data_IF_834170178407
#
_entry.id   IF_834170178407
#
_cell.length_a   1.000
_cell.length_b   1.000
_cell.length_c   1.000
_cell.angle_alpha   90.00
_cell.angle_beta   90.00
_cell.angle_gamma   90.00
#
_symmetry.space_group_name_H-M   'P 1'
#
loop_
_entity.id
_entity.type
_entity.pdbx_description
1 polymer ?
#
# COMPACT_ATOMS: atom_id res chain seq x y z
N UNK A 1 -26.09 -17.35 5.20
CA UNK A 1 -25.83 -16.05 5.14
C UNK A 1 -25.46 -15.44 3.86
N UNK A 2 -25.35 -13.92 3.78
CA UNK A 2 -25.31 -13.85 1.72
C UNK A 2 -23.35 -13.41 1.97
N UNK A 3 -23.33 -14.22 0.80
CA UNK A 3 -21.49 -13.52 0.18
C UNK A 3 -20.99 -12.26 1.00
N UNK A 4 -21.73 -11.64 1.21
CA UNK A 4 -21.37 -10.35 1.23
C UNK A 4 -21.22 -9.91 2.86
N UNK A 5 -22.11 -11.09 3.74
CA UNK A 5 -21.93 -10.85 4.98
C UNK A 5 -21.00 -11.18 5.50
N UNK A 6 -20.65 -12.66 4.95
CA UNK A 6 -19.20 -13.16 5.41
C UNK A 6 -17.85 -12.96 5.29
N UNK A 7 -18.22 -12.11 3.87
CA UNK A 7 -16.84 -11.14 3.92
C UNK A 7 -16.77 -10.27 5.17
N UNK A 8 -17.49 -9.39 5.09
CA UNK A 8 -17.92 -8.70 6.40
C UNK A 8 -17.21 -9.22 7.55
N UNK A 9 -17.65 -10.26 8.15
CA UNK A 9 -17.27 -10.70 9.18
C UNK A 9 -15.62 -11.41 9.10
N UNK A 10 -15.44 -12.06 8.12
CA UNK A 10 -13.94 -12.15 8.10
C UNK A 10 -12.93 -10.74 8.50
N UNK A 11 -13.18 -9.95 7.36
CA UNK A 11 -12.31 -8.73 7.80
C UNK A 11 -12.42 -8.03 8.91
N UNK A 12 -13.75 -8.52 9.81
CA UNK A 12 -13.83 -7.60 10.99
C UNK A 12 -12.85 -8.60 12.07
N UNK A 13 -13.33 -10.06 11.81
CA UNK A 13 -12.14 -10.77 12.84
C UNK A 13 -10.80 -10.73 12.09
N UNK A 14 -10.06 -10.52 11.14
CA UNK A 14 -8.58 -9.94 11.10
C UNK A 14 -8.56 -8.73 11.41
N UNK A 15 -9.15 -7.71 11.52
CA UNK A 15 -8.82 -6.37 12.22
C UNK A 15 -8.58 -6.60 13.55
N UNK A 16 -9.46 -7.51 14.12
CA UNK A 16 -9.15 -7.57 15.49
C UNK A 16 -8.11 -8.17 15.92
N UNK A 17 -7.32 -8.92 15.45
CA UNK A 17 -6.64 -10.00 15.47
C UNK A 17 -5.35 -8.90 14.97
N UNK A 18 -4.90 -8.37 14.16
CA UNK A 18 -4.22 -7.49 13.79
C UNK A 18 -4.33 -6.43 15.20
N UNK A 19 -5.43 -5.82 15.84
CA UNK A 19 -5.39 -4.90 16.54
C UNK A 19 -5.01 -5.50 18.22
N UNK A 20 -4.59 -6.66 18.19
CA UNK A 20 -4.24 -7.44 19.23
C UNK A 20 -3.15 -7.34 18.86
N UNK A 21 -2.30 -7.78 18.38
CA UNK A 21 -0.55 -8.70 17.43
C UNK A 21 -0.17 -6.56 17.66
N UNK A 22 -0.68 -5.75 17.66
CA UNK A 22 -0.07 -4.67 17.65
C UNK A 22 -0.39 -3.89 19.11
N UNK A 23 -0.49 -3.84 19.94
CA UNK A 23 -0.76 -3.91 21.31
C UNK A 23 0.20 -4.29 21.97
N UNK A 24 0.39 -5.88 21.50
CA UNK A 24 1.44 -6.85 22.32
C UNK A 24 2.66 -6.09 21.67
N UNK A 25 2.92 -6.09 20.21
CA UNK A 25 4.09 -5.43 20.12
C UNK A 25 4.42 -4.04 20.51
N UNK A 26 3.89 -3.15 20.37
CA UNK A 26 4.00 -2.00 21.41
C UNK A 26 4.22 -2.23 22.92
N UNK A 27 3.81 -2.84 23.57
CA UNK A 27 3.65 -3.20 25.03
C UNK A 27 5.48 -3.95 25.03
N UNK A 28 5.61 -4.67 23.87
CA UNK A 28 7.19 -5.11 24.24
C UNK A 28 8.18 -3.99 24.04
N UNK A 29 7.61 -3.47 22.99
CA UNK A 29 8.58 -2.37 22.17
C UNK A 29 9.03 -0.84 23.67
N UNK A 30 7.86 -1.11 24.42
CA UNK A 30 7.80 0.00 25.83
C UNK A 30 8.55 -0.95 26.92
N UNK A 31 8.60 -2.32 26.86
CA UNK A 31 9.52 -2.83 27.93
C UNK A 31 10.96 -3.08 27.60
N UNK A 32 11.02 -2.95 26.30
CA UNK A 32 12.61 -3.31 25.60
C UNK A 32 13.38 -2.27 26.24
N UNK A 33 12.64 -0.85 25.86
CA UNK A 33 13.33 0.09 26.44
C UNK A 33 13.45 0.77 27.74
N UNK A 34 13.38 -0.48 28.51
CA UNK A 34 13.56 -0.78 29.91
C UNK A 34 14.21 -1.77 30.08
N UNK A 35 14.41 -2.97 29.07
CA UNK A 35 15.31 -4.03 29.64
C UNK A 35 16.50 -4.47 28.49
N UNK A 36 17.36 -4.76 28.70
CA UNK A 36 18.64 -4.79 27.64
C UNK A 36 18.70 -6.24 27.70
N UNK A 37 17.86 -7.08 27.60
CA UNK A 37 18.36 -8.53 27.61
C UNK A 37 17.08 -9.54 26.45
N UNK A 38 18.66 -9.46 25.15
CA UNK A 38 17.31 -10.18 23.85
C UNK A 38 16.35 -11.77 24.44
N UNK A 39 17.23 -11.89 25.44
CA UNK A 39 16.82 -14.04 25.38
C UNK A 39 15.31 -13.92 25.83
N UNK A 40 14.98 -12.76 26.83
CA UNK A 40 13.78 -12.83 27.39
C UNK A 40 12.54 -12.32 26.10
N UNK A 41 13.12 -11.52 25.76
CA UNK A 41 12.14 -11.02 24.29
C UNK A 41 11.93 -11.93 22.96
N UNK A 42 12.72 -12.67 22.67
CA UNK A 42 12.66 -14.10 22.16
C UNK A 42 11.72 -15.05 22.50
N UNK A 43 11.68 -15.26 23.37
CA UNK A 43 10.55 -16.52 24.78
C UNK A 43 9.12 -15.75 24.39
N UNK A 44 9.33 -14.45 24.85
CA UNK A 44 7.78 -14.11 25.30
C UNK A 44 7.24 -13.70 23.61
N UNK A 45 7.82 -13.03 22.72
CA UNK A 45 7.48 -13.38 20.93
C UNK A 45 7.08 -14.75 20.52
N UNK A 46 7.38 -15.63 20.76
CA UNK A 46 7.34 -17.32 20.76
C UNK A 46 6.02 -17.51 21.87
N UNK A 47 5.93 -17.35 22.71
CA UNK A 47 4.66 -17.49 23.47
C UNK A 47 3.29 -16.67 22.79
N UNK A 48 3.82 -15.32 22.15
CA UNK A 48 2.70 -14.34 21.75
C UNK A 48 1.83 -15.67 20.28
N UNK A 49 3.60 -15.92 19.66
CA UNK A 49 3.04 -16.58 18.31
C UNK A 49 1.87 -18.01 18.36
N UNK A 50 2.57 -18.52 19.95
CA UNK A 50 1.72 -20.11 20.20
C UNK A 50 0.12 -19.30 20.30
N UNK A 51 0.17 -18.10 21.50
CA UNK A 51 -1.29 -17.58 21.73
C UNK A 51 -2.25 -17.06 20.37
N UNK A 52 -1.38 -16.63 19.66
CA UNK A 52 -1.97 -16.16 18.17
C UNK A 52 -2.40 -17.64 17.74
N UNK A 53 -1.54 -18.39 16.96
CA UNK A 53 -1.87 -19.68 16.53
C UNK A 53 -2.97 -20.34 17.27
N UNK A 54 -2.84 -20.29 18.60
CA UNK A 54 -3.96 -21.54 19.79
C UNK A 54 -5.55 -20.48 19.70
N UNK A 55 -4.95 -19.54 19.21
CA UNK A 55 -6.58 -18.50 19.18
C UNK A 55 -6.89 -18.56 17.55
N UNK A 56 -6.44 -18.76 16.91
CA UNK A 56 -6.77 -19.37 15.61
C UNK A 56 -7.19 -20.21 15.21
N UNK A 57 -6.56 -21.37 16.18
CA UNK A 57 -7.16 -22.46 16.20
C UNK A 57 -8.51 -22.82 17.04
N UNK A 58 -8.63 -22.44 17.97
CA UNK A 58 -9.79 -22.22 18.78
C UNK A 58 -10.99 -21.98 17.62
N UNK A 59 -10.69 -20.44 16.99
CA UNK A 59 -11.42 -19.99 16.09
C UNK A 59 -12.28 -20.77 15.08
N UNK A 60 -12.10 -21.99 15.07
CA UNK A 60 -12.49 -22.95 13.84
C UNK A 60 -13.58 -23.75 14.62
N UNK A 61 -13.75 -23.70 16.08
CA UNK A 61 -15.14 -24.48 16.93
C UNK A 61 -16.03 -23.76 17.41
N UNK A 62 -15.90 -22.19 17.79
CA UNK A 62 -17.06 -21.40 18.09
C UNK A 62 -17.93 -21.04 17.37
N UNK A 63 -19.46 -21.92 16.79
CA UNK A 63 -20.49 -21.21 16.66
C UNK A 63 -20.85 -19.96 17.25
N UNK A 64 -20.18 -18.78 16.66
CA UNK A 64 -21.09 -17.52 17.05
C UNK A 64 -22.49 -17.11 17.30
N UNK A 65 -22.71 -18.01 18.43
CA UNK A 65 -24.20 -17.67 18.93
C UNK A 65 -24.98 -15.99 18.94
N UNK A 66 -26.16 -15.70 18.25
CA UNK A 66 -26.20 -14.46 17.64
C UNK A 66 -26.13 -13.39 18.58
N UNK A 67 -25.56 -12.15 18.35
CA UNK A 67 -26.26 -10.87 18.50
C UNK A 67 -25.97 -10.36 17.46
N UNK A 68 -26.70 -9.53 17.02
CA UNK A 68 -26.87 -8.64 15.94
C UNK A 68 -26.29 -7.56 16.17
N UNK A 69 -24.56 -7.69 15.77
CA UNK A 69 -23.52 -6.28 15.76
C UNK A 69 -24.34 -5.46 14.69
N UNK A 70 -24.86 -4.42 15.64
CA UNK A 70 -25.03 -3.25 14.57
C UNK A 70 -23.97 -2.78 13.44
N UNK A 71 -23.52 -3.58 12.40
CA UNK A 71 -22.49 -3.60 11.50
C UNK A 71 -22.60 -2.83 10.46
N UNK A 72 -22.02 -1.31 10.77
CA UNK A 72 -21.55 -0.31 9.93
C UNK A 72 -20.83 0.78 10.39
N UNK A 73 -20.79 1.11 11.78
CA UNK A 73 -20.58 2.28 12.67
C UNK A 73 -19.21 2.69 12.84
N UNK A 74 -18.40 1.55 12.77
CA UNK A 74 -16.66 2.40 13.44
C UNK A 74 -15.61 1.47 12.13
N UNK A 75 -15.74 0.92 10.95
CA UNK A 75 -14.53 0.69 10.36
C UNK A 75 -13.62 1.93 9.67
N UNK A 76 -14.22 3.07 9.84
CA UNK A 76 -13.22 4.27 9.58
C UNK A 76 -12.77 4.83 11.28
N UNK A 77 -13.11 4.54 12.48
CA UNK A 77 -12.53 4.57 13.12
C UNK A 77 -11.39 3.43 13.56
N UNK A 78 -12.11 2.14 13.79
CA UNK A 78 -10.94 0.99 13.89
C UNK A 78 -10.11 1.35 12.98
N UNK A 79 -9.56 1.69 11.96
CA UNK A 79 -8.74 1.81 10.88
C UNK A 79 -7.42 2.85 11.30
N UNK A 80 -8.53 4.01 11.62
CA UNK A 80 -7.82 5.51 12.26
C UNK A 80 -6.64 4.71 13.90
N UNK A 81 -7.51 3.82 14.10
CA UNK A 81 -7.08 3.61 15.06
C UNK A 81 -5.49 2.32 15.28
N UNK A 82 -5.81 1.55 14.13
CA UNK A 82 -4.94 0.73 13.70
C UNK A 82 -3.72 1.32 12.91
N UNK A 83 -4.13 2.39 12.94
CA UNK A 83 -2.81 3.68 11.99
C UNK A 83 -2.01 4.12 12.72
N UNK A 84 -2.61 4.31 13.85
CA UNK A 84 -2.25 5.00 15.21
C UNK A 84 -1.29 4.07 15.44
N UNK A 85 -1.59 2.64 16.27
CA UNK A 85 -0.27 1.77 16.45
C UNK A 85 0.12 1.26 15.40
N UNK A 86 0.38 1.09 14.43
CA UNK A 86 1.26 0.66 13.54
C UNK A 86 2.52 2.18 13.73
N UNK A 87 2.31 3.27 13.70
CA UNK A 87 3.15 4.08 13.95
C UNK A 87 3.90 4.21 15.59
N UNK A 88 2.92 3.80 16.20
CA UNK A 88 3.81 3.38 17.72
C UNK A 88 4.33 2.26 17.97
N UNK A 89 4.16 0.85 17.37
CA UNK A 89 4.76 -0.07 17.25
C UNK A 89 6.14 -0.08 16.41
N UNK A 90 6.30 1.10 15.07
CA UNK A 90 7.34 1.21 14.76
C UNK A 90 7.32 0.22 12.68
N UNK A 91 5.66 -0.31 13.04
CA UNK A 91 5.49 -1.49 12.01
C UNK A 91 4.73 -0.95 10.90
N UNK A 92 5.41 -1.55 9.44
CA UNK A 92 4.77 -1.34 8.30
C UNK A 92 3.81 -2.89 7.95
N UNK A 93 2.69 -2.97 7.37
CA UNK A 93 2.31 -3.69 6.77
C UNK A 93 1.95 -3.41 5.41
N UNK A 94 2.34 -4.32 4.85
CA UNK A 94 2.22 -4.19 2.92
C UNK A 94 1.87 -5.80 2.48
N UNK A 95 1.22 -5.81 1.15
CA UNK A 95 0.62 -6.77 0.68
C UNK A 95 2.07 -7.21 0.18
N UNK A 96 2.30 -8.24 -0.10
CA UNK A 96 3.61 -9.49 -0.43
C UNK A 96 3.43 -9.10 -2.07
N UNK A 97 4.50 -9.34 -2.68
CA UNK A 97 4.71 -9.67 -4.16
C UNK A 97 3.95 -10.07 -4.34
N UNK A 98 4.28 -11.87 -4.52
CA UNK A 98 3.61 -13.33 -5.14
C UNK A 98 2.94 -14.04 -3.99
N UNK A 99 2.91 -13.26 -2.94
CA UNK A 99 1.92 -14.25 -1.95
C UNK A 99 0.65 -13.36 -1.92
N UNK A 100 -0.09 -14.12 -1.52
CA UNK A 100 -1.65 -13.86 -1.46
C UNK A 100 -1.92 -13.55 0.27
N UNK A 101 -0.52 -13.22 1.11
CA UNK A 101 -0.06 -12.66 2.37
C UNK A 101 0.24 -10.93 2.43
N UNK A 102 -0.06 -10.59 3.65
CA UNK A 102 0.57 -9.50 4.52
C UNK A 102 1.80 -9.77 5.05
N UNK A 103 2.99 -8.80 5.05
CA UNK A 103 4.01 -8.94 5.06
C UNK A 103 4.06 -7.18 6.60
N UNK A 104 4.47 -7.77 7.69
CA UNK A 104 4.53 -7.52 9.26
C UNK A 104 5.86 -7.39 9.03
N UNK A 105 6.43 -5.68 8.96
CA UNK A 105 7.93 -5.41 9.16
C UNK A 105 8.31 -4.52 10.16
N UNK A 106 9.43 -4.43 10.66
CA UNK A 106 9.61 -3.27 11.23
C UNK A 106 10.06 -2.20 10.24
N UNK A 107 9.93 -0.68 10.46
CA UNK A 107 9.59 0.00 9.54
C UNK A 107 11.13 0.50 9.05
N UNK A 108 12.44 0.23 10.14
CA UNK A 108 13.72 0.36 9.91
C UNK A 108 14.17 -0.20 8.98
N UNK A 109 13.77 -1.61 9.04
CA UNK A 109 14.48 -2.93 8.52
C UNK A 109 13.24 -2.19 6.43
N UNK A 110 12.70 -1.89 6.45
CA UNK A 110 12.29 -1.74 4.97
C UNK A 110 12.66 -0.38 4.67
N UNK A 111 13.22 0.54 5.65
CA UNK A 111 13.76 1.83 5.03
C UNK A 111 15.38 1.21 4.60
N UNK A 112 16.07 0.74 5.34
CA UNK A 112 17.46 -0.30 5.16
C UNK A 112 17.38 -0.94 3.86
N UNK A 113 16.52 -1.50 3.77
CA UNK A 113 16.55 -2.31 2.61
C UNK A 113 15.99 -1.57 0.89
N UNK A 114 15.35 -0.56 1.49
CA UNK A 114 15.35 0.62 0.42
C UNK A 114 16.49 1.11 0.01
N UNK A 115 16.71 2.03 0.93
CA UNK A 115 17.68 2.22 0.43
C UNK A 115 19.56 1.75 0.09
N UNK A 116 19.20 0.61 0.27
CA UNK A 116 20.67 -0.08 -0.02
C UNK A 116 19.86 -0.68 -1.37
N UNK A 117 19.06 -0.76 -1.68
CA UNK A 117 18.40 -1.10 -3.50
C UNK A 117 18.13 0.15 -3.92
N UNK A 118 18.06 1.67 -3.77
CA UNK A 118 18.56 2.60 -4.53
C UNK A 118 20.04 2.70 -4.65
N UNK A 119 21.04 2.76 -3.51
CA UNK A 119 22.22 3.02 -3.64
C UNK A 119 23.17 1.49 -4.34
N UNK A 120 22.51 0.39 -4.20
CA UNK A 120 23.01 -0.66 -5.44
C UNK A 120 22.61 -0.69 -6.83
N UNK A 121 21.27 0.23 -7.40
CA UNK A 121 21.49 0.71 -8.26
C UNK A 121 21.49 1.76 -9.23
N UNK A 122 21.93 2.75 -8.14
CA UNK A 122 21.67 4.04 -8.94
C UNK A 122 20.67 4.94 -9.81
N UNK A 123 19.13 4.09 -9.43
CA UNK A 123 18.22 4.05 -10.91
C UNK A 123 17.50 5.07 -10.37
N UNK A 124 17.02 5.28 -8.76
CA UNK A 124 16.28 6.24 -8.77
C UNK A 124 16.93 7.60 -7.31
N UNK A 125 16.22 8.53 -7.51
CA UNK A 125 16.85 9.48 -6.53
C UNK A 125 15.69 10.02 -6.16
N UNK A 126 16.08 10.68 -4.90
CA UNK A 126 15.29 11.07 -4.17
C UNK A 126 15.18 13.03 -4.54
N UNK A 127 13.61 13.15 -4.52
CA UNK A 127 13.43 14.36 -5.42
C UNK A 127 13.67 15.74 -4.37
N UNK A 128 13.84 15.24 -3.17
CA UNK A 128 13.87 16.21 -1.86
C UNK A 128 13.00 17.40 -1.55
N UNK A 129 13.31 18.34 -1.12
CA UNK A 129 11.75 19.43 -1.37
C UNK A 129 11.29 20.26 -2.13
N UNK A 130 11.71 20.24 -3.46
CA UNK A 130 11.48 20.47 -4.54
C UNK A 130 10.52 19.78 -5.19
N UNK A 131 8.98 20.24 -5.05
CA UNK A 131 7.67 19.35 -5.83
C UNK A 131 7.42 19.77 -7.07
N UNK A 132 8.01 18.86 -8.04
CA UNK A 132 7.78 19.33 -9.34
C UNK A 132 6.45 19.38 -10.02
N UNK A 133 5.51 18.64 -9.07
CA UNK A 133 3.82 18.33 -9.57
C UNK A 133 3.34 19.91 -9.97
N UNK A 134 3.46 20.58 -9.72
CA UNK A 134 2.86 21.98 -9.95
C UNK A 134 3.35 22.63 -11.53
N UNK A 135 4.60 22.25 -11.48
CA UNK A 135 5.23 22.70 -13.28
C UNK A 135 4.72 21.65 -14.07
N UNK A 136 4.96 20.58 -13.66
CA UNK A 136 4.24 19.62 -14.58
C UNK A 136 3.21 19.52 -14.78
N UNK A 137 2.30 20.11 -14.10
CA UNK A 137 0.42 20.07 -14.24
C UNK A 137 0.44 21.51 -15.52
N UNK A 138 1.00 22.40 -15.00
CA UNK A 138 1.10 23.78 -15.93
C UNK A 138 1.42 23.53 -17.21
N UNK A 139 2.77 22.86 -17.30
CA UNK A 139 3.46 22.50 -18.79
C UNK A 139 2.74 21.76 -19.59
N UNK A 140 1.93 20.71 -18.47
CA UNK A 140 0.99 19.61 -19.86
C UNK A 140 -0.47 20.69 -19.81
N UNK A 141 -1.31 21.19 -19.25
CA UNK A 141 -2.33 21.76 -19.81
C UNK A 141 -2.44 23.05 -20.50
N UNK A 142 -1.05 23.88 -20.64
CA UNK A 142 -0.37 24.78 -21.87
C UNK A 142 0.01 23.67 -22.81
N UNK A 143 0.62 22.71 -22.80
CA UNK A 143 0.90 22.01 -24.11
C UNK A 143 -0.45 21.10 -24.88
N UNK A 144 -1.30 20.85 -23.81
CA UNK A 144 -2.95 20.57 -24.11
C UNK A 144 -3.50 21.56 -25.21
N UNK A 145 -3.82 23.06 -24.22
CA UNK A 145 -4.16 24.19 -25.19
C UNK A 145 -3.42 24.52 -26.56
N UNK A 146 -1.94 24.57 -26.34
CA UNK A 146 -1.26 24.29 -27.86
C UNK A 146 -2.00 24.00 -28.90
N UNK A 147 -1.97 22.16 -28.58
CA UNK A 147 -2.77 21.48 -29.34
C UNK A 147 -4.06 21.55 -29.84
N UNK A 148 -5.02 22.25 -29.28
CA UNK A 148 -6.58 22.56 -29.08
C UNK A 148 -6.16 23.62 -29.81
N UNK A 149 -5.32 25.02 -30.10
CA UNK A 149 -5.21 26.14 -31.06
C UNK A 149 -4.99 25.59 -32.33
N UNK A 150 -4.38 25.09 -32.26
CA UNK A 150 -3.70 24.07 -33.72
C UNK A 150 -4.77 23.73 -33.94
N UNK A 151 -5.84 22.58 -33.36
CA UNK A 151 -6.38 22.00 -34.23
C UNK A 151 -6.40 20.84 -34.10
N UNK A 152 -5.29 20.15 -33.46
CA UNK A 152 -4.84 18.99 -33.37
C UNK A 152 -6.10 17.85 -32.62
N UNK A 153 -6.54 18.84 -31.82
CA UNK A 153 -7.36 17.86 -31.17
C UNK A 153 -8.51 18.66 -30.74
N UNK A 154 -9.76 17.78 -30.68
CA UNK A 154 -11.18 18.38 -30.25
C UNK A 154 -11.20 19.27 -29.38
N UNK A 155 -12.79 19.87 -29.31
CA UNK A 155 -12.95 20.59 -27.97
C UNK A 155 -12.98 19.56 -26.75
N UNK A 156 -14.22 18.97 -27.06
CA UNK A 156 -13.83 17.34 -26.21
C UNK A 156 -13.05 16.38 -25.60
N UNK A 157 -11.86 16.54 -26.65
CA UNK A 157 -10.95 16.07 -26.28
C UNK A 157 -9.68 16.49 -25.35
N UNK A 158 -9.29 17.69 -25.57
CA UNK A 158 -8.87 18.62 -24.53
C UNK A 158 -9.74 18.70 -23.52
N UNK A 159 -11.05 19.18 -23.22
CA UNK A 159 -11.72 18.99 -22.03
C UNK A 159 -11.35 17.17 -21.27
N UNK A 160 -11.36 16.45 -21.83
CA UNK A 160 -11.51 15.21 -21.33
C UNK A 160 -9.79 14.75 -20.85
N UNK A 161 -8.97 15.34 -21.73
CA UNK A 161 -7.51 15.53 -21.55
C UNK A 161 -7.19 16.33 -20.33
N UNK A 162 -7.68 17.49 -20.49
CA UNK A 162 -7.34 18.58 -18.93
C UNK A 162 -6.79 17.59 -17.93
N UNK A 163 -6.01 18.06 -16.85
CA UNK A 163 -5.70 18.10 -15.71
C UNK A 163 -5.83 19.05 -14.60
N UNK A 164 -6.87 18.22 -13.66
CA UNK A 164 -7.53 18.75 -12.39
C UNK A 164 -6.32 19.00 -11.55
N UNK A 165 -5.97 19.79 -10.81
CA UNK A 165 -4.38 19.30 -9.71
C UNK A 165 -4.98 18.72 -8.87
N UNK A 166 -6.47 18.63 -8.10
CA UNK A 166 -6.67 18.00 -7.06
C UNK A 166 -7.03 16.20 -7.66
N UNK A 167 -6.37 16.01 -8.84
CA UNK A 167 -7.14 14.64 -9.48
C UNK A 167 -5.46 13.75 -9.32
N UNK A 168 -4.56 14.45 -9.59
CA UNK A 168 -2.95 13.78 -9.90
C UNK A 168 -2.16 13.80 -8.87
N UNK A 169 -1.44 13.13 -8.70
CA UNK A 169 0.01 13.17 -8.27
C UNK A 169 1.37 12.44 -9.01
N UNK A 170 2.75 12.83 -8.49
CA UNK A 170 3.54 12.78 -8.87
C UNK A 170 3.34 10.78 -8.65
N UNK A 171 4.78 10.04 -10.01
CA UNK A 171 4.88 8.69 -9.69
C UNK A 171 5.55 8.66 -8.12
N UNK A 172 5.51 7.40 -7.53
CA UNK A 172 6.40 7.40 -6.41
C UNK A 172 6.57 6.12 -6.33
N UNK A 173 7.65 6.13 -5.72
CA UNK A 173 8.42 4.92 -5.57
C UNK A 173 7.94 4.05 -4.16
N UNK A 174 7.68 2.73 -4.13
CA UNK A 174 7.28 1.83 -2.77
C UNK A 174 7.90 0.77 -3.00
N UNK A 175 8.15 -0.38 -2.05
CA UNK A 175 8.51 -1.66 -2.27
C UNK A 175 7.66 -2.59 -1.87
N UNK A 176 7.46 -4.19 -2.61
CA UNK A 176 6.74 -5.12 -1.73
C UNK A 176 7.33 -6.04 -1.79
N UNK A 177 7.15 -6.40 -0.33
CA UNK A 177 8.24 -7.40 0.34
C UNK A 177 7.87 -8.95 -0.45
N UNK A 178 9.25 -9.57 -0.79
CA UNK A 178 9.12 -10.81 -1.06
C UNK A 178 9.62 -12.12 0.05
N UNK A 179 8.31 -12.44 0.65
CA UNK A 179 8.36 -12.80 1.63
C UNK A 179 8.45 -15.13 1.30
N UNK A 180 8.45 -14.97 -0.03
CA UNK A 180 8.94 -16.38 -0.56
C UNK A 180 10.45 -16.32 -0.57
N UNK A 181 10.86 -15.35 -0.61
CA UNK A 181 12.85 -15.81 -0.56
C UNK A 181 13.24 -15.41 0.57
N UNK A 182 14.45 -16.04 0.96
CA UNK A 182 15.36 -15.67 2.26
C UNK A 182 15.76 -14.06 2.72
N UNK A 183 15.47 -13.90 3.78
CA UNK A 183 15.36 -12.30 3.93
C UNK A 183 14.76 -11.42 3.35
N UNK A 184 13.40 -12.12 3.25
CA UNK A 184 12.48 -11.29 2.88
C UNK A 184 12.72 -9.92 1.52
N UNK A 185 13.62 -9.88 0.60
CA UNK A 185 13.95 -9.13 -0.24
C UNK A 185 12.55 -8.34 -0.99
N UNK A 186 13.07 -6.86 -0.86
CA UNK A 186 12.38 -5.33 -1.75
C UNK A 186 11.98 -6.26 -3.19
N UNK A 187 11.25 -5.58 -3.48
CA UNK A 187 10.76 -5.34 -5.29
C UNK A 187 10.30 -3.53 -5.40
N UNK A 188 11.48 -2.93 -6.01
CA UNK A 188 10.55 -1.96 -5.95
C UNK A 188 9.48 -2.07 -7.36
N UNK A 189 8.47 -1.14 -6.82
CA UNK A 189 7.57 -0.73 -7.54
C UNK A 189 7.03 1.07 -7.82
N UNK A 190 7.08 1.29 -9.53
CA UNK A 190 6.48 3.11 -9.32
C UNK A 190 5.43 2.67 -9.49
N UNK A 191 4.59 3.63 -8.89
CA UNK A 191 2.82 4.35 -8.94
C UNK A 191 3.05 5.21 -10.05
N UNK A 192 2.60 4.94 -11.58
CA UNK A 192 1.98 6.66 -11.80
C UNK A 192 0.76 6.64 -12.29
N UNK A 193 0.00 5.95 -11.54
CA UNK A 193 -2.06 5.22 -11.85
C UNK A 193 -2.61 6.76 -12.29
N UNK A 194 -1.76 8.00 -11.39
CA UNK A 194 -2.71 9.60 -11.13
C UNK A 194 -1.89 10.38 -11.84
N UNK A 195 -0.34 10.14 -12.40
CA UNK A 195 0.35 10.71 -12.78
C UNK A 195 -0.35 11.80 -13.98
N UNK A 196 0.23 12.67 -14.11
CA UNK A 196 -0.59 13.94 -15.30
C UNK A 196 -0.62 13.76 -16.63
N UNK A 197 0.17 12.68 -16.70
CA UNK A 197 0.55 12.55 -18.12
C UNK A 197 -0.51 10.84 -18.60
N UNK A 198 -1.28 10.36 -17.51
CA UNK A 198 -1.61 9.39 -17.63
C UNK A 198 -2.90 8.76 -18.87
N UNK A 199 -3.94 10.14 -18.73
CA UNK A 199 -4.94 10.33 -19.68
C UNK A 199 -3.75 10.00 -21.19
N UNK A 200 -3.16 11.27 -21.51
CA UNK A 200 -2.51 11.52 -22.90
C UNK A 200 -1.49 9.89 -23.26
N UNK A 201 -0.91 8.94 -22.39
CA UNK A 201 -0.56 7.81 -22.62
C UNK A 201 -1.45 6.92 -22.92
N UNK A 202 -2.96 7.31 -22.48
CA UNK A 202 -4.10 6.46 -22.73
C UNK A 202 -4.40 6.65 -24.41
N UNK A 203 -4.57 7.85 -24.41
CA UNK A 203 -4.71 8.13 -26.14
C UNK A 203 -4.06 8.29 -26.35
N UNK A 204 -3.23 8.18 -26.20
CA UNK A 204 -1.61 7.52 -27.44
C UNK A 204 -1.62 5.64 -27.89
N UNK A 205 -1.69 5.02 -26.32
CA UNK A 205 -1.93 3.57 -26.66
C UNK A 205 -3.35 3.33 -27.54
N UNK A 206 -4.78 3.87 -27.58
CA UNK A 206 -5.66 3.81 -28.31
C UNK A 206 -5.53 3.95 -30.03
N UNK A 207 -4.59 5.04 -29.94
CA UNK A 207 -4.27 5.28 -31.34
C UNK A 207 -3.00 4.38 -32.06
N UNK A 208 -2.15 4.58 -31.10
CA UNK A 208 -1.25 3.21 -31.93
C UNK A 208 -1.44 1.64 -31.76
N UNK A 209 -2.41 0.86 -30.87
CA UNK A 209 -2.51 -0.22 -30.74
C UNK A 209 -3.04 -0.91 -32.32
N UNK A 210 -4.19 -0.36 -33.33
CA UNK A 210 -4.60 -0.87 -34.49
C UNK A 210 -3.39 -0.89 -35.19
N UNK A 211 -2.47 -0.23 -34.70
CA UNK A 211 -0.76 -0.35 -35.51
C UNK A 211 0.15 -1.91 -35.58
N UNK A 212 -0.41 -1.49 -33.89
CA UNK A 212 0.17 -3.23 -33.71
C UNK A 212 -0.16 -4.48 -34.09
N UNK A 213 -1.42 -4.39 -33.67
CA UNK A 213 -1.98 -5.71 -34.07
C UNK A 213 -2.05 -6.25 -35.55
N UNK A 214 -1.92 -4.86 -36.36
CA UNK A 214 -1.33 -5.25 -37.88
C UNK A 214 0.04 -5.86 -38.23
N UNK A 215 0.77 -5.19 -37.28
CA UNK A 215 2.46 -5.93 -37.16
C UNK A 215 2.57 -7.54 -36.76
N UNK A 216 1.47 -7.78 -35.91
CA UNK A 216 1.60 -9.24 -35.17
C UNK A 216 0.74 -10.15 -35.61
N UNK A 217 0.54 -9.48 -36.91
CA UNK A 217 -0.04 -10.80 -37.78
C UNK A 217 0.12 -10.90 -38.48
#
# INVERSE_FOLDING_TARGET
MTQKQQLEDVQLKFMAELDILLQTLHDVTISDKNLNNNRIIESRINDIIESVNSQASQSQSQKITGTKIKKKKNYGRLVKRLKHRFKLANVILRKSDKSKVFHLGKIEDYRKKSEEYMVKTEAYKCLGINDPLPDLITKTNKYLLDLRLAKWISQKQYEKLCINPCEVELAHLYYLPKAHKPGTPLRPIVSGLKHPTIKISKVLDELLRPLFDKMAS
#
